data_IF_818145943131
#
_entry.id   IF_818145943131
#
_cell.length_a   1.000
_cell.length_b   1.000
_cell.length_c   1.000
_cell.angle_alpha   90.00
_cell.angle_beta   90.00
_cell.angle_gamma   90.00
#
_symmetry.space_group_name_H-M   'P 1'
#
loop_
_entity.id
_entity.type
_entity.pdbx_description
1 polymer ?
#
# COMPACT_ATOMS: atom_id res chain seq x y z
N UNK A 1 -17.96 8.95 -8.77
CA UNK A 1 -18.30 8.02 -7.96
C UNK A 1 -17.18 7.70 -6.89
N UNK A 2 -17.32 6.90 -6.00
CA UNK A 2 -16.26 6.67 -4.98
C UNK A 2 -15.78 5.15 -5.38
N UNK A 3 -14.86 4.99 -6.07
CA UNK A 3 -14.94 3.48 -6.63
C UNK A 3 -14.43 2.29 -5.83
N UNK A 4 -15.59 1.47 -5.20
CA UNK A 4 -15.15 0.45 -4.66
C UNK A 4 -14.62 -0.63 -5.07
N UNK A 5 -13.81 -0.49 -5.18
CA UNK A 5 -12.69 -1.19 -5.51
C UNK A 5 -11.39 -2.10 -4.93
N UNK A 6 -11.12 -1.61 -3.61
CA UNK A 6 -9.83 -1.52 -2.79
C UNK A 6 -10.71 -2.99 -1.83
N UNK A 7 -9.61 -3.89 -1.65
CA UNK A 7 -9.76 -5.22 -1.09
C UNK A 7 -9.31 -5.16 0.69
N UNK A 8 -10.58 -5.34 1.14
CA UNK A 8 -10.15 -5.10 3.22
C UNK A 8 -9.64 -6.90 3.50
N UNK A 9 -8.49 -6.64 4.50
CA UNK A 9 -8.31 -7.77 4.71
C UNK A 9 -8.31 -8.30 6.32
N UNK A 10 -9.15 -9.05 6.61
CA UNK A 10 -9.70 -9.56 7.26
C UNK A 10 -9.30 -10.63 8.48
N UNK A 11 -8.72 -10.62 9.66
CA UNK A 11 -8.29 -11.65 10.23
C UNK A 11 -8.27 -11.92 12.09
N UNK A 12 -8.99 -12.31 12.56
CA UNK A 12 -9.64 -13.94 12.02
C UNK A 12 -10.57 -13.62 10.67
N UNK A 13 -11.52 -14.07 9.95
CA UNK A 13 -12.72 -14.14 9.51
C UNK A 13 -13.76 -13.88 10.61
N UNK A 14 -14.62 -13.14 10.14
CA UNK A 14 -16.07 -12.78 11.30
C UNK A 14 -17.05 -11.97 9.80
N UNK A 15 -18.07 -13.14 10.50
CA UNK A 15 -19.25 -13.28 9.12
C UNK A 15 -20.01 -11.73 8.90
N UNK A 16 -20.04 -10.44 10.09
CA UNK A 16 -20.20 -9.87 10.30
C UNK A 16 -19.60 -8.41 9.36
N UNK A 17 -18.29 -9.17 9.75
CA UNK A 17 -17.35 -8.21 9.14
C UNK A 17 -16.96 -8.33 7.77
N UNK A 18 -16.84 -9.40 7.46
CA UNK A 18 -16.82 -9.40 6.15
C UNK A 18 -17.67 -9.03 5.11
N UNK A 19 -19.08 -9.27 5.47
CA UNK A 19 -20.58 -9.12 5.21
C UNK A 19 -20.27 -7.15 4.77
N UNK A 20 -19.73 -6.72 5.87
CA UNK A 20 -19.20 -5.11 5.24
C UNK A 20 -18.47 -4.70 4.24
N UNK A 21 -17.69 -5.51 4.95
CA UNK A 21 -16.43 -5.23 3.44
C UNK A 21 -16.83 -5.45 2.51
N UNK A 22 -17.20 -6.34 2.11
CA UNK A 22 -17.81 -7.26 1.01
C UNK A 22 -18.65 -5.63 -0.26
N UNK A 23 -19.58 -5.06 0.74
CA UNK A 23 -20.04 -4.04 0.26
C UNK A 23 -19.69 -2.60 -0.15
N UNK A 24 -18.08 -2.57 0.64
CA UNK A 24 -17.31 -1.26 0.80
C UNK A 24 -15.95 -1.70 -0.40
N UNK A 25 -15.90 -2.84 -1.54
CA UNK A 25 -15.51 -2.74 -2.10
C UNK A 25 -13.78 -4.74 -2.05
N UNK A 26 -14.87 -5.28 -1.05
CA UNK A 26 -14.55 -6.57 -1.44
C UNK A 26 -13.97 -6.46 0.15
N UNK A 27 -13.74 -8.11 0.52
CA UNK A 27 -13.31 -8.81 2.02
C UNK A 27 -12.37 -9.41 0.95
N UNK A 28 -11.34 -9.87 1.77
CA UNK A 28 -10.51 -11.34 2.09
C UNK A 28 -10.40 -11.69 3.45
N UNK A 29 -10.96 -12.79 3.79
CA UNK A 29 -10.69 -12.98 4.82
C UNK A 29 -9.04 -14.29 4.65
N UNK A 30 -8.48 -14.08 5.97
CA UNK A 30 -7.26 -15.05 6.27
C UNK A 30 -7.33 -15.46 7.11
N UNK A 31 -6.62 -16.61 7.05
CA UNK A 31 -7.16 -17.90 8.35
C UNK A 31 -6.33 -17.30 10.12
N UNK A 32 -4.95 -16.90 9.42
CA UNK A 32 -3.67 -16.81 10.79
C UNK A 32 -2.96 -15.35 10.34
N UNK A 33 -2.76 -14.88 11.40
CA UNK A 33 -1.96 -13.73 11.61
C UNK A 33 -0.24 -13.56 10.32
N UNK A 34 0.01 -15.00 10.67
CA UNK A 34 1.31 -14.59 9.30
C UNK A 34 0.82 -13.65 7.78
N UNK A 35 -0.31 -14.88 7.24
CA UNK A 35 -0.98 -14.27 6.31
C UNK A 35 -1.22 -12.97 6.58
N UNK A 36 -2.00 -12.25 7.13
CA UNK A 36 -2.46 -10.73 7.74
C UNK A 36 -1.02 -9.63 7.50
N UNK A 37 -0.05 -10.33 8.28
CA UNK A 37 1.16 -9.50 8.63
C UNK A 37 1.48 -9.40 7.00
N UNK A 38 1.68 -10.19 5.85
CA UNK A 38 2.14 -10.36 4.70
C UNK A 38 1.22 -9.31 3.97
N UNK A 39 -0.07 -9.32 4.10
CA UNK A 39 -0.73 -8.29 3.25
C UNK A 39 -0.56 -6.56 4.32
N UNK A 40 -0.28 -6.59 5.14
CA UNK A 40 0.12 -5.39 6.34
C UNK A 40 1.39 -5.23 5.82
N UNK A 41 2.36 -6.21 5.39
CA UNK A 41 3.92 -5.16 4.93
C UNK A 41 3.51 -5.11 3.15
N UNK A 42 2.84 -5.54 2.53
CA UNK A 42 2.49 -4.89 0.93
C UNK A 42 1.89 -3.69 1.09
N UNK A 43 0.28 -3.51 2.36
CA UNK A 43 0.10 -2.37 2.23
C UNK A 43 1.04 -1.26 2.40
N UNK A 44 2.39 -1.33 3.42
CA UNK A 44 3.50 -0.62 4.04
C UNK A 44 4.03 0.12 2.58
N UNK A 45 4.18 -0.49 1.22
CA UNK A 45 4.92 0.09 0.18
C UNK A 45 4.11 1.45 -1.05
N UNK A 46 2.82 1.58 0.20
CA UNK A 46 2.12 2.91 -0.66
C UNK A 46 2.92 4.02 -1.08
N UNK A 47 3.55 4.24 0.39
CA UNK A 47 4.38 5.96 0.45
C UNK A 47 5.14 5.44 0.05
N UNK A 48 6.29 4.20 -0.67
CA UNK A 48 7.19 4.00 -1.21
C UNK A 48 6.85 4.46 -3.15
N UNK A 49 5.93 3.71 -3.69
CA UNK A 49 5.10 4.33 -5.10
C UNK A 49 4.84 6.01 -4.73
N UNK A 50 4.15 6.86 -3.54
CA UNK A 50 4.51 8.16 -3.72
C UNK A 50 5.79 8.87 -3.84
N UNK A 51 6.49 8.42 -3.09
CA UNK A 51 7.92 8.97 -3.26
C UNK A 51 8.45 8.75 -4.85
N UNK A 52 8.31 7.65 -4.85
CA UNK A 52 9.07 7.14 -6.39
C UNK A 52 8.58 8.06 -7.38
N UNK A 53 6.73 8.72 -7.23
CA UNK A 53 6.16 9.42 -8.30
C UNK A 53 6.79 11.00 -7.97
N UNK A 54 6.98 11.37 -7.22
CA UNK A 54 7.75 12.77 -6.26
C UNK A 54 9.12 12.95 -6.68
N UNK A 55 9.78 11.83 -6.64
CA UNK A 55 11.13 11.68 -7.66
C UNK A 55 10.99 11.77 -9.04
N UNK A 56 9.99 11.53 -9.67
CA UNK A 56 9.94 11.71 -11.34
C UNK A 56 9.89 12.94 -11.33
N UNK A 57 8.77 13.85 -10.85
CA UNK A 57 8.46 15.09 -10.73
C UNK A 57 9.56 15.83 -10.54
N UNK A 58 10.56 16.01 -9.39
CA UNK A 58 11.41 16.36 -8.64
C UNK A 58 12.62 16.61 -10.13
N UNK A 59 12.59 15.03 -10.41
CA UNK A 59 13.79 15.35 -11.96
C UNK A 59 13.27 15.57 -13.12
N UNK A 60 12.07 15.70 -13.37
CA UNK A 60 11.55 16.36 -14.56
C UNK A 60 11.22 18.00 -14.05
N UNK A 61 11.57 18.53 -13.10
CA UNK A 61 11.55 19.66 -12.54
C UNK A 61 13.32 20.22 -12.58
N UNK A 62 14.21 19.68 -12.17
CA UNK A 62 15.61 19.86 -12.67
C UNK A 62 16.06 20.42 -13.79
N UNK A 63 15.18 19.42 -14.85
CA UNK A 63 15.47 19.29 -16.25
C UNK A 63 15.17 20.67 -16.84
N UNK A 64 14.12 21.96 -16.61
CA UNK A 64 13.37 22.51 -16.78
C UNK A 64 11.74 22.99 -17.00
N UNK A 65 11.10 21.60 -16.67
CA UNK A 65 9.75 21.68 -16.74
C UNK A 65 8.96 22.26 -15.60
N UNK A 66 8.03 22.99 -15.30
CA UNK A 66 7.43 23.54 -14.74
C UNK A 66 6.71 22.64 -13.36
N UNK A 67 7.14 23.00 -12.21
CA UNK A 67 6.66 21.82 -11.58
C UNK A 67 5.14 21.50 -11.24
N UNK A 68 4.44 22.35 -11.97
CA UNK A 68 2.84 21.97 -11.94
C UNK A 68 2.57 21.38 -12.85
N UNK A 69 3.21 21.75 -14.10
CA UNK A 69 3.38 20.78 -15.22
C UNK A 69 3.82 19.32 -15.10
N UNK A 70 4.68 19.35 -14.34
CA UNK A 70 5.64 18.12 -13.93
C UNK A 70 4.56 16.93 -12.85
N UNK A 71 3.95 17.48 -11.96
CA UNK A 71 2.94 16.82 -11.09
C UNK A 71 1.89 16.77 -11.79
N UNK A 72 1.12 17.53 -12.64
CA UNK A 72 0.15 17.21 -13.70
C UNK A 72 0.27 16.03 -14.21
N UNK A 73 1.63 16.18 -15.14
CA UNK A 73 1.69 15.47 -16.08
C UNK A 73 1.82 13.72 -15.63
N UNK A 74 2.77 13.82 -14.42
CA UNK A 74 3.00 12.29 -13.76
C UNK A 74 1.56 11.53 -13.25
N UNK A 75 0.84 12.40 -12.65
CA UNK A 75 -0.23 12.40 -11.49
C UNK A 75 -1.43 11.19 -13.03
N UNK A 76 -1.29 12.03 -14.19
CA UNK A 76 -2.49 11.60 -15.23
C UNK A 76 -1.77 10.40 -15.86
N UNK A 77 -0.29 9.86 -15.76
CA UNK A 77 0.28 8.55 -16.23
C UNK A 77 0.11 8.00 -15.54
N UNK A 78 -0.24 8.39 -14.41
CA UNK A 78 -0.11 6.57 -13.51
C UNK A 78 -1.49 6.41 -12.90
N UNK A 79 -2.47 7.82 -13.01
CA UNK A 79 -3.97 7.13 -13.17
C UNK A 79 -4.50 6.29 -13.86
N UNK A 80 -3.45 6.54 -15.27
CA UNK A 80 -4.05 5.53 -16.59
C UNK A 80 -3.37 4.10 -15.78
N UNK A 81 -2.43 4.10 -15.79
CA UNK A 81 -1.74 3.02 -15.15
C UNK A 81 -2.48 1.74 -13.80
N UNK A 82 -2.95 2.95 -12.91
CA UNK A 82 -3.95 2.81 -11.80
C UNK A 82 -4.91 1.97 -12.45
N UNK A 83 -6.09 2.63 -13.52
CA UNK A 83 -6.72 2.08 -14.04
C UNK A 83 -6.58 0.62 -15.05
N UNK A 84 -5.54 0.61 -15.81
CA UNK A 84 -5.31 -1.11 -16.16
C UNK A 84 -5.39 -1.86 -15.04
N UNK A 85 -4.69 -2.10 -14.11
CA UNK A 85 -4.71 -2.47 -12.91
C UNK A 85 -5.78 -2.96 -12.40
N UNK A 86 -7.65 -2.35 -12.68
CA UNK A 86 -8.82 -3.25 -12.53
C UNK A 86 -8.81 -4.26 -13.89
N UNK A 87 -8.54 -4.28 -14.57
CA UNK A 87 -8.01 -5.58 -15.40
C UNK A 87 -7.91 -7.15 -15.46
N UNK A 88 -8.39 -7.43 -14.76
CA UNK A 88 -7.81 -9.06 -14.02
C UNK A 88 -7.70 -9.78 -14.94
N UNK A 89 -8.21 -9.95 -16.14
CA UNK A 89 -8.11 -10.89 -17.43
C UNK A 89 -6.64 -11.01 -17.39
N UNK A 90 -5.91 -9.94 -17.28
CA UNK A 90 -4.66 -10.16 -17.50
C UNK A 90 -3.37 -9.68 -16.60
N UNK A 91 -2.10 -10.57 -15.96
CA UNK A 91 -1.54 -10.73 -15.15
C UNK A 91 -0.18 -9.63 -15.54
N UNK A 92 -0.01 -8.95 -14.35
CA UNK A 92 0.36 -7.35 -14.05
C UNK A 92 2.20 -7.59 -15.11
N UNK A 93 2.49 -8.67 -15.31
CA UNK A 93 3.65 -8.73 -16.07
C UNK A 93 3.22 -8.70 -17.96
N UNK A 94 1.86 -9.46 -18.15
CA UNK A 94 1.30 -8.64 -19.48
C UNK A 94 0.72 -6.99 -19.73
N UNK A 95 0.23 -6.89 -18.74
CA UNK A 95 0.32 -5.54 -18.25
C UNK A 95 1.04 -4.32 -18.42
N UNK A 96 2.81 -4.82 -18.21
CA UNK A 96 4.01 -4.10 -18.27
C UNK A 96 4.24 -4.16 -19.64
N UNK A 97 4.23 -5.40 -20.18
CA UNK A 97 4.58 -5.40 -21.55
C UNK A 97 3.66 -4.78 -22.71
N UNK A 98 2.52 -4.62 -22.15
CA UNK A 98 1.67 -3.70 -23.30
C UNK A 98 2.13 -2.33 -23.41
N UNK A 99 2.92 -1.68 -22.40
CA UNK A 99 3.38 -0.73 -22.12
C UNK A 99 5.23 -0.58 -22.78
N UNK A 100 5.53 -1.66 -23.17
CA UNK A 100 6.92 -1.71 -23.21
C UNK A 100 7.05 -1.73 -24.96
N UNK A 101 8.15 -1.23 -25.18
CA UNK A 101 8.11 -1.44 -27.46
C UNK A 101 10.12 -1.92 -27.13
N UNK A 102 10.14 -2.56 -28.23
CA UNK A 102 11.31 -3.18 -28.07
C UNK A 102 12.74 -2.19 -28.34
N UNK A 103 13.34 -2.46 -27.15
CA UNK A 103 14.59 -1.34 -27.10
C UNK A 103 13.65 0.18 -26.42
N UNK A 104 12.86 0.45 -25.89
CA UNK A 104 12.22 1.58 -25.41
C UNK A 104 12.25 1.89 -24.71
N UNK A 105 11.70 3.13 -24.11
CA UNK A 105 11.94 4.10 -22.75
C UNK A 105 11.75 2.96 -21.60
N UNK A 106 10.52 2.42 -21.18
CA UNK A 106 9.96 1.50 -20.22
C UNK A 106 10.33 0.21 -20.36
N UNK A 107 11.03 -0.18 -21.86
CA UNK A 107 11.76 -1.50 -21.34
C UNK A 107 13.39 -1.25 -20.58
N UNK A 108 13.51 -0.30 -20.95
CA UNK A 108 14.72 0.52 -20.69
C UNK A 108 14.84 1.03 -19.15
N UNK A 109 14.12 1.47 -18.72
CA UNK A 109 14.19 2.29 -16.95
C UNK A 109 13.49 0.59 -16.19
N UNK A 110 12.44 -0.01 -16.87
CA UNK A 110 12.36 -1.25 -16.12
C UNK A 110 13.82 -2.02 -15.86
N UNK A 111 13.86 -2.65 -17.11
CA UNK A 111 15.47 -3.45 -16.70
C UNK A 111 16.27 -2.91 -16.01
N UNK A 112 17.01 -1.70 -16.38
CA UNK A 112 17.45 -0.76 -15.61
C UNK A 112 17.57 -0.72 -14.10
N UNK A 113 16.08 -0.28 -13.61
CA UNK A 113 15.68 0.25 -12.15
C UNK A 113 15.63 -1.06 -11.32
N UNK A 114 14.69 -1.98 -11.87
CA UNK A 114 14.43 -3.02 -11.29
C UNK A 114 15.42 -4.37 -11.86
N UNK A 115 16.67 -4.49 -11.35
CA UNK A 115 17.50 -5.36 -11.88
C UNK A 115 17.28 -5.81 -10.66
N UNK A 116 18.36 -7.35 -10.76
CA UNK A 116 18.63 -8.15 -9.60
C UNK A 116 18.95 -7.79 -8.34
N UNK A 117 19.39 -6.69 -8.00
CA UNK A 117 20.02 -5.89 -7.01
C UNK A 117 18.99 -5.36 -6.48
N UNK A 118 18.00 -4.10 -7.17
CA UNK A 118 17.08 -3.46 -6.85
C UNK A 118 15.67 -4.04 -6.27
N UNK A 119 15.86 -5.62 -7.14
CA UNK A 119 14.60 -6.55 -6.60
C UNK A 119 15.11 -7.20 -5.03
N UNK A 120 16.15 -7.34 -4.93
CA UNK A 120 16.90 -8.03 -3.65
C UNK A 120 16.56 -7.06 -2.28
N UNK A 121 16.60 -5.64 -2.66
CA UNK A 121 16.98 -4.80 -1.74
C UNK A 121 15.15 -4.53 -1.38
N UNK A 122 14.55 -4.30 -2.57
CA UNK A 122 12.95 -4.73 -2.05
C UNK A 122 12.32 -5.54 -0.94
N UNK A 123 13.14 -6.71 -1.65
CA UNK A 123 12.50 -8.05 -0.72
C UNK A 123 13.06 -8.01 0.49
N UNK A 124 14.08 -7.61 0.52
CA UNK A 124 14.71 -7.58 2.02
C UNK A 124 13.98 -6.83 3.10
N UNK A 125 13.42 -5.41 2.56
CA UNK A 125 13.18 -3.85 3.32
C UNK A 125 11.45 -4.90 3.65
N UNK A 126 11.13 -5.74 2.88
CA UNK A 126 9.83 -6.35 2.92
C UNK A 126 9.64 -7.82 4.13
N UNK A 127 11.07 -8.23 4.07
CA UNK A 127 11.31 -9.21 5.06
C UNK A 127 11.54 -8.77 6.44
N UNK A 128 12.26 -7.85 6.73
CA UNK A 128 12.96 -7.02 7.59
C UNK A 128 11.72 -6.61 8.50
N UNK A 129 10.59 -5.56 7.55
CA UNK A 129 9.55 -5.37 8.17
C UNK A 129 8.55 -6.56 8.29
N UNK A 130 8.27 -7.24 7.47
CA UNK A 130 7.77 -8.61 8.60
C UNK A 130 7.92 -9.41 9.59
N UNK A 131 9.58 -9.28 9.09
CA UNK A 131 9.78 -10.05 11.09
C UNK A 131 9.95 -9.01 12.26
N UNK A 132 9.81 -7.86 12.05
CA UNK A 132 9.12 -6.68 13.05
C UNK A 132 7.63 -7.28 13.32
N UNK A 133 6.89 -6.92 12.63
CA UNK A 133 5.57 -7.23 12.32
C UNK A 133 4.70 -8.24 13.15
N UNK A 134 6.09 -9.90 12.91
CA UNK A 134 5.84 -10.98 13.95
C UNK A 134 6.19 -10.50 15.23
N UNK A 135 7.33 -9.94 15.62
CA UNK A 135 8.06 -9.79 16.58
C UNK A 135 7.36 -8.94 17.60
N UNK A 136 6.53 -8.19 17.30
CA UNK A 136 5.48 -7.37 18.02
C UNK A 136 4.75 -8.11 19.08
N UNK A 137 4.83 -9.06 19.12
CA UNK A 137 4.27 -10.20 20.16
C UNK A 137 5.35 -11.04 20.98
N UNK A 138 5.77 -10.85 22.20
CA UNK A 138 5.74 -11.86 22.99
C UNK A 138 4.49 -11.70 23.76
N UNK A 139 4.39 -13.30 24.36
CA UNK A 139 2.75 -13.43 25.03
C UNK A 139 2.99 -12.57 26.25
N UNK A 140 1.66 -11.71 26.83
CA UNK A 140 1.78 -11.40 28.19
C UNK A 140 1.93 -10.00 28.24
N UNK A 141 1.10 -8.80 28.38
CA UNK A 141 0.84 -7.81 29.42
C UNK A 141 -0.44 -7.75 29.67
N UNK A 142 -0.44 -8.20 30.91
CA UNK A 142 -1.45 -8.43 31.32
C UNK A 142 -2.88 -7.05 31.83
N UNK A 143 -3.74 -7.36 31.72
CA UNK A 143 -4.64 -6.04 31.23
C UNK A 143 -4.95 -5.45 32.55
N UNK A 144 -4.39 -4.42 32.84
CA UNK A 144 -4.72 -3.13 34.40
C UNK A 144 -5.84 -2.97 33.82
N UNK A 145 -7.03 -2.67 34.74
CA UNK A 145 -8.33 -2.38 34.54
C UNK A 145 -7.71 -0.83 34.57
N UNK A 146 -8.87 0.21 34.46
CA UNK A 146 -8.59 2.05 34.58
C UNK A 146 -7.03 2.15 33.92
N UNK A 147 -7.46 2.82 32.65
CA UNK A 147 -6.62 3.66 31.97
C UNK A 147 -7.39 4.35 30.69
N UNK A 148 -7.43 4.81 30.71
CA UNK A 148 -8.33 5.45 29.41
C UNK A 148 -7.44 5.62 28.48
N UNK A 149 -6.96 4.74 27.25
CA UNK A 149 -5.91 5.02 26.37
C UNK A 149 -6.08 6.18 24.98
N UNK A 150 -5.94 7.10 25.45
CA UNK A 150 -5.50 7.94 24.50
C UNK A 150 -4.51 7.57 23.57
N UNK A 151 -5.32 7.44 22.11
CA UNK A 151 -4.34 6.30 21.10
C UNK A 151 -3.27 7.65 20.99
N UNK A 152 -1.91 7.36 20.99
CA UNK A 152 -0.58 8.03 20.35
C UNK A 152 -1.06 7.94 19.28
N UNK A 153 -1.59 9.39 18.57
CA UNK A 153 -1.20 9.82 17.18
C UNK A 153 -0.20 10.51 17.21
N UNK A 154 1.03 10.04 16.82
CA UNK A 154 2.52 10.30 17.12
C UNK A 154 3.59 10.49 15.69
N UNK A 155 2.53 10.94 14.57
CA UNK A 155 3.37 10.52 13.16
C UNK A 155 2.22 11.62 12.11
N UNK A 156 1.81 12.12 12.64
CA UNK A 156 0.71 12.56 11.32
C UNK A 156 0.94 14.08 10.81
N UNK A 157 1.54 14.47 12.24
CA UNK A 157 2.09 16.28 11.91
C UNK A 157 3.00 16.70 11.02
N UNK A 158 3.87 15.99 10.99
CA UNK A 158 5.21 16.07 9.83
C UNK A 158 4.54 15.57 8.37
N UNK A 159 3.83 14.66 8.26
CA UNK A 159 3.43 14.23 7.00
C UNK A 159 2.16 15.07 6.33
N UNK A 160 1.60 16.12 7.24
CA UNK A 160 0.67 17.51 6.63
C UNK A 160 1.73 18.28 5.99
N UNK A 161 2.56 18.70 6.74
CA UNK A 161 3.53 19.92 6.11
C UNK A 161 4.52 19.70 4.63
N UNK A 162 4.07 18.52 4.43
CA UNK A 162 4.84 18.01 3.50
C UNK A 162 4.32 17.70 1.99
N UNK A 163 2.88 17.74 2.25
CA UNK A 163 2.04 17.07 1.49
C UNK A 163 0.38 17.68 0.97
N UNK A 164 0.19 18.99 1.67
CA UNK A 164 -0.94 20.06 1.41
C UNK A 164 -2.30 19.60 1.37
N UNK A 165 -2.55 18.54 2.94
CA UNK A 165 -4.22 18.53 3.43
C UNK A 165 -4.68 17.36 2.86
N UNK A 166 -5.93 16.95 3.70
CA UNK A 166 -6.32 15.36 3.56
C UNK A 166 -7.39 14.85 2.22
N UNK A 167 -7.28 14.11 1.54
CA UNK A 167 -7.81 12.72 1.33
C UNK A 167 -7.74 11.90 0.50
N UNK A 168 -7.02 11.33 0.57
CA UNK A 168 -7.30 8.92 0.29
C UNK A 168 -7.39 8.64 1.47
N UNK A 169 -8.58 8.29 1.86
CA UNK A 169 -8.17 6.73 2.74
C UNK A 169 -9.32 5.55 1.30
N UNK A 170 -8.08 5.18 1.39
CA UNK A 170 -8.71 3.76 1.64
C UNK A 170 -7.96 2.43 1.17
N UNK A 171 -6.65 2.03 1.95
CA UNK A 171 -6.38 0.70 2.59
C UNK A 171 -6.75 0.74 4.03
N UNK A 172 -7.76 -0.08 4.63
CA UNK A 172 -7.71 -0.60 6.17
C UNK A 172 -7.42 -2.00 5.91
N UNK A 173 -5.98 -2.10 6.75
CA UNK A 173 -6.65 -3.60 7.35
C UNK A 173 -7.09 -3.74 9.01
N UNK A 174 -7.73 -4.75 9.20
CA UNK A 174 -9.13 -4.72 10.58
C UNK A 174 -8.71 -5.91 11.16
N UNK A 175 -8.25 -5.69 12.42
CA UNK A 175 -7.72 -6.63 13.13
C UNK A 175 -8.90 -6.74 14.13
N UNK A 176 -10.01 -7.85 14.44
CA UNK A 176 -10.65 -8.05 15.47
C UNK A 176 -10.55 -8.44 16.66
N UNK A 177 -10.80 -8.48 17.85
CA UNK A 177 -10.79 -8.52 19.32
C UNK A 177 -12.04 -9.77 19.49
N UNK A 178 -11.69 -10.93 19.55
CA UNK A 178 -12.46 -12.39 19.94
C UNK A 178 -13.15 -11.97 21.21
N UNK A 179 -14.53 -11.19 21.46
CA UNK A 179 -15.05 -11.63 22.86
C UNK A 179 -15.61 -13.10 23.07
N UNK A 180 -15.33 -13.83 23.87
CA UNK A 180 -15.61 -15.06 24.56
C UNK A 180 -17.20 -14.44 24.52
N UNK A 181 -18.23 -15.65 23.77
CA UNK A 181 -19.66 -15.48 24.18
C UNK A 181 -19.63 -16.54 25.52
N UNK A 182 -20.15 -15.09 26.48
CA UNK A 182 -21.02 -15.79 27.82
C UNK A 182 -21.96 -16.87 27.74
#
# INVERSE_FOLDING_TARGET
>A
MRERRSVTVTCPSHPVVDSLFEQLGGVLPVADEGAFNVFSALTGTLTAHYTYLATLTSWATAHGIASEAADRYVRGLFQNVGRSLGDETRPLHQLAADHETPKGNNERIRTTWFDAANTAALAKALDDLLADLKQERPAGRASRPGAATTARYGRVDRWNELTGGPETRSHTLIRTRNTPKR
#
